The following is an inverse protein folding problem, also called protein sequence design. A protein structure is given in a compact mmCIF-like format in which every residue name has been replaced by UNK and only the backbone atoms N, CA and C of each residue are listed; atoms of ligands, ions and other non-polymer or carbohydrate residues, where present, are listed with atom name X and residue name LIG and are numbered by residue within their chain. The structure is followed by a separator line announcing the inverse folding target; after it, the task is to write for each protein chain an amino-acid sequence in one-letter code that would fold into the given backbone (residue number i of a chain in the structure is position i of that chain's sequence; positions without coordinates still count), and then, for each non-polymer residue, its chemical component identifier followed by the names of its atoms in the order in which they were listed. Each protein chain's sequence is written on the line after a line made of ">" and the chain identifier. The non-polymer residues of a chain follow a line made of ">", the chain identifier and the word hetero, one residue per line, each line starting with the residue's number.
data_IF_964275986531
#
_entry.id   IF_964275986531
#
_cell.length_a   1.000
_cell.length_b   1.000
_cell.length_c   1.000
_cell.angle_alpha   90.00
_cell.angle_beta   90.00
_cell.angle_gamma   90.00
#
_symmetry.space_group_name_H-M   'P 1'
#
loop_
_entity.id
_entity.type
_entity.pdbx_description
1 polymer ?
#
# COMPACT_ATOMS: atom_id res chain seq x y z
N UNK A 1 7.68 17.65 7.75
CA UNK A 1 7.20 17.26 6.13
C UNK A 1 6.87 16.07 5.58
N UNK A 2 6.33 15.35 4.95
CA UNK A 2 5.76 14.27 4.51
C UNK A 2 5.95 14.34 3.44
N UNK A 3 7.27 13.44 2.59
CA UNK A 3 8.01 13.41 1.34
C UNK A 3 7.84 12.08 0.73
N UNK A 4 7.21 12.10 -0.37
CA UNK A 4 6.74 10.27 -1.03
C UNK A 4 7.98 10.28 -2.40
N UNK A 5 8.96 9.17 -1.64
CA UNK A 5 10.37 8.75 -2.74
C UNK A 5 10.20 7.45 -3.56
N UNK A 6 10.56 7.65 -4.80
CA UNK A 6 10.51 6.77 -4.89
C UNK A 6 11.85 5.79 -4.88
N UNK A 7 11.30 4.70 -4.59
CA UNK A 7 12.24 3.45 -4.13
C UNK A 7 13.61 3.17 -5.72
N UNK A 8 14.19 2.76 -5.10
CA UNK A 8 15.27 2.83 -6.21
C UNK A 8 16.50 1.24 -5.88
N UNK A 9 16.97 0.72 -6.48
CA UNK A 9 17.58 -0.64 -6.05
C UNK A 9 18.46 -0.59 -4.93
N UNK A 10 19.24 0.69 -4.80
CA UNK A 10 19.89 1.13 -3.35
C UNK A 10 19.00 0.93 -2.34
N UNK A 11 17.84 1.38 -2.04
CA UNK A 11 16.71 1.33 -1.25
C UNK A 11 16.46 -0.49 -0.75
N UNK A 12 17.28 -1.16 -1.53
CA UNK A 12 16.60 -2.93 -1.43
C UNK A 12 16.22 -3.08 -0.11
N UNK A 13 17.08 -2.89 0.48
CA UNK A 13 17.89 -3.21 1.71
C UNK A 13 16.81 -3.16 2.63
N UNK A 14 16.23 -2.16 2.79
CA UNK A 14 15.01 -0.78 3.89
C UNK A 14 13.72 -1.66 3.36
N UNK A 15 13.34 -1.46 1.70
CA UNK A 15 12.27 -2.30 1.39
C UNK A 15 11.85 -3.52 1.93
N UNK A 16 13.15 -4.60 2.22
CA UNK A 16 13.18 -5.48 2.81
C UNK A 16 12.41 -5.79 4.36
N UNK A 17 13.42 -4.73 4.65
CA UNK A 17 12.97 -4.62 6.17
C UNK A 17 11.97 -4.28 6.42
N UNK A 18 10.87 -3.57 5.62
CA UNK A 18 9.65 -2.80 5.53
C UNK A 18 8.45 -4.15 5.41
N UNK A 19 9.32 -4.92 4.21
CA UNK A 19 8.30 -6.02 3.99
C UNK A 19 8.20 -6.85 5.34
N UNK A 20 9.31 -6.91 5.95
CA UNK A 20 9.09 -7.62 7.30
C UNK A 20 8.16 -7.45 8.12
N UNK A 21 8.30 -5.85 8.58
CA UNK A 21 7.10 -5.44 9.50
C UNK A 21 5.82 -5.64 9.09
N UNK A 22 5.66 -5.53 7.54
CA UNK A 22 4.46 -5.03 6.86
C UNK A 22 3.50 -7.06 7.10
N UNK A 23 4.91 -7.78 6.98
CA UNK A 23 3.95 -9.14 6.96
C UNK A 23 3.94 -9.83 8.04
N UNK A 24 4.54 -9.32 9.53
CA UNK A 24 4.37 -9.05 11.14
C UNK A 24 2.65 -8.46 11.36
N UNK A 25 2.59 -7.19 11.28
CA UNK A 25 1.51 -6.80 10.88
C UNK A 25 0.45 -7.16 10.49
N UNK A 26 0.47 -8.13 9.37
CA UNK A 26 -0.97 -8.49 8.26
C UNK A 26 -0.86 -9.97 9.19
N UNK A 27 0.42 -10.61 9.93
CA UNK A 27 0.10 -12.02 10.66
C UNK A 27 -1.13 -11.80 11.64
N UNK A 28 -1.65 -10.55 11.50
CA UNK A 28 -2.65 -10.71 12.65
C UNK A 28 -4.00 -11.40 11.81
N UNK A 29 -4.22 -11.04 10.63
CA UNK A 29 -5.55 -12.10 9.58
C UNK A 29 -5.03 -13.06 9.07
N UNK A 30 -3.87 -13.49 8.71
CA UNK A 30 -3.38 -14.71 8.01
C UNK A 30 -2.24 -15.87 8.88
N UNK A 31 -2.49 -16.84 8.58
CA UNK A 31 -1.88 -17.95 9.00
C UNK A 31 -0.71 -18.03 8.62
N UNK A 32 0.02 -16.91 8.55
CA UNK A 32 1.54 -17.11 8.38
C UNK A 32 2.29 -17.48 8.88
N UNK A 33 3.50 -18.46 9.04
CA UNK A 33 4.49 -19.02 9.83
C UNK A 33 5.68 -18.12 9.74
N UNK A 34 5.94 -17.85 10.92
CA UNK A 34 7.65 -17.30 11.00
C UNK A 34 8.51 -18.88 11.02
N UNK A 35 9.06 -18.66 10.35
CA UNK A 35 10.74 -19.50 10.21
C UNK A 35 11.14 -19.36 11.58
N UNK A 36 11.88 -20.74 11.44
CA UNK A 36 12.81 -20.64 13.38
C UNK A 36 13.80 -19.98 13.19
N UNK A 37 14.09 -19.24 12.13
CA UNK A 37 15.22 -17.78 12.05
C UNK A 37 14.33 -16.49 12.48
N UNK A 38 13.49 -16.45 12.39
CA UNK A 38 12.49 -15.14 12.81
C UNK A 38 12.18 -14.46 11.48
N UNK A 39 11.98 -14.85 10.47
CA UNK A 39 11.84 -14.43 9.22
C UNK A 39 10.43 -15.06 8.46
N UNK A 40 9.58 -13.96 8.06
CA UNK A 40 8.57 -14.33 7.65
C UNK A 40 8.43 -14.62 5.93
N UNK A 41 8.08 -15.12 5.55
CA UNK A 41 8.05 -15.90 3.71
C UNK A 41 8.22 -14.38 3.11
N UNK A 42 8.74 -14.69 2.06
CA UNK A 42 8.74 -13.46 1.21
C UNK A 42 7.26 -13.00 0.34
N UNK A 43 6.47 -12.12 0.54
CA UNK A 43 5.84 -11.58 -0.54
C UNK A 43 5.69 -11.66 -2.15
N UNK A 44 5.76 -12.16 -2.57
CA UNK A 44 5.64 -11.88 -4.26
C UNK A 44 5.80 -10.73 -5.10
N UNK A 45 4.90 -9.48 -4.54
CA UNK A 45 5.00 -8.49 -5.33
C UNK A 45 6.37 -7.57 -4.77
N UNK A 46 6.60 -7.47 -3.63
CA UNK A 46 8.35 -7.38 -2.97
C UNK A 46 9.23 -8.38 -3.55
N UNK A 47 9.20 -9.23 -4.09
CA UNK A 47 10.18 -9.86 -5.20
C UNK A 47 10.24 -9.39 -6.39
N UNK A 48 9.18 -9.10 -7.04
CA UNK A 48 8.93 -8.63 -8.44
C UNK A 48 9.26 -7.06 -8.82
N UNK A 49 9.31 -6.39 -7.57
CA UNK A 49 9.00 -4.86 -7.85
C UNK A 49 10.32 -4.45 -7.94
N UNK A 50 11.71 -5.11 -8.49
CA UNK A 50 12.46 -4.59 -9.02
C UNK A 50 13.37 -5.23 -9.98
N UNK A 51 11.94 -6.03 -11.09
CA UNK A 51 11.96 -6.97 -12.38
C UNK A 51 10.84 -6.45 -13.04
N UNK A 52 10.04 -6.08 -12.53
CA UNK A 52 8.72 -5.85 -13.03
C UNK A 52 8.37 -4.22 -12.87
N UNK A 53 8.31 -3.86 -14.71
CA UNK A 53 8.21 -2.73 -15.04
C UNK A 53 7.20 -1.89 -14.94
N UNK A 54 5.56 -2.75 -14.38
CA UNK A 54 4.50 -2.30 -14.23
C UNK A 54 4.69 -2.35 -12.75
N UNK A 55 5.51 -2.39 -11.66
CA UNK A 55 5.55 -2.14 -10.34
C UNK A 55 6.35 -0.81 -9.67
N UNK A 56 5.72 0.14 -9.16
CA UNK A 56 6.45 1.07 -8.52
C UNK A 56 5.89 1.12 -7.42
N UNK A 57 7.75 1.10 -6.75
CA UNK A 57 7.26 1.02 -4.86
C UNK A 57 7.79 2.55 -4.31
N UNK A 58 7.09 3.07 -3.42
CA UNK A 58 7.11 4.18 -3.36
C UNK A 58 7.11 4.37 -1.12
N UNK A 59 8.42 5.07 -0.95
CA UNK A 59 8.33 5.39 0.50
C UNK A 59 7.93 6.86 0.25
N UNK A 60 7.40 6.87 1.51
CA UNK A 60 6.72 7.89 2.38
C UNK A 60 7.76 8.27 3.25
N UNK A 61 8.24 9.61 3.77
CA UNK A 61 9.51 9.91 4.86
C UNK A 61 8.93 10.86 5.54
N UNK A 62 8.80 10.96 6.48
CA UNK A 62 8.43 12.18 7.79
C UNK A 62 10.08 12.58 8.03
N UNK A 63 9.79 13.33 7.00
CA UNK A 63 11.96 13.73 7.25
C UNK A 63 12.78 12.96 6.60
N UNK A 64 13.91 12.17 7.30
CA UNK A 64 14.53 10.91 7.16
C UNK A 64 13.82 9.50 7.59
N UNK A 65 12.80 9.77 8.66
CA UNK A 65 12.12 8.40 9.07
C UNK A 65 11.18 7.61 7.98
N UNK A 66 11.48 6.60 7.57
CA UNK A 66 10.50 5.65 6.86
C UNK A 66 8.80 6.24 7.63
N UNK A 67 7.57 6.07 6.67
CA UNK A 67 6.44 5.95 7.26
C UNK A 67 5.43 5.40 6.95
N UNK A 68 5.82 5.27 5.57
CA UNK A 68 4.28 4.71 5.07
C UNK A 68 5.58 3.43 3.71
N UNK A 69 5.31 2.46 2.95
CA UNK A 69 5.45 1.75 2.22
C UNK A 69 4.38 1.55 1.36
N UNK A 70 4.32 1.72 -0.12
CA UNK A 70 3.16 1.63 -0.83
C UNK A 70 4.17 0.69 -2.46
N UNK A 71 2.74 -0.06 -3.14
CA UNK A 71 3.59 -0.54 -4.20
C UNK A 71 1.89 -0.06 -4.87
N UNK A 72 2.39 0.15 -6.00
CA UNK A 72 1.53 0.55 -7.24
C UNK A 72 1.89 -0.30 -8.73
N UNK A 73 0.61 -1.15 -9.08
CA UNK A 73 0.53 -2.55 -10.06
C UNK A 73 -0.02 -1.44 -11.15
N UNK A 74 0.72 -0.62 -12.21
CA UNK A 74 0.05 -0.34 -13.64
C UNK A 74 -0.57 -1.47 -14.13
N UNK A 75 -1.83 -1.76 -14.52
CA UNK A 75 -3.03 -2.24 -15.15
C UNK A 75 -2.89 -2.38 -16.36
N UNK A 76 -3.13 -1.24 -16.87
CA UNK A 76 -3.05 -0.20 -18.34
C UNK A 76 -2.35 0.84 -18.50
N UNK A 77 -2.07 1.82 -19.21
CA UNK A 77 -1.68 2.76 -19.32
C UNK A 77 -2.52 4.20 -18.47
N UNK A 78 -3.87 4.01 -18.25
CA UNK A 78 -4.74 4.49 -17.37
C UNK A 78 -5.26 3.33 -16.42
N UNK A 79 -5.02 2.60 -15.85
CA UNK A 79 -5.62 1.65 -14.94
C UNK A 79 -4.19 1.13 -14.07
N UNK A 80 -4.88 1.47 -12.25
CA UNK A 80 -3.75 1.05 -11.32
C UNK A 80 -4.30 0.46 -10.38
N UNK A 81 -3.84 -0.45 -9.75
CA UNK A 81 -4.28 -0.73 -8.19
C UNK A 81 -3.18 -0.74 -7.76
N UNK A 82 -3.62 -0.76 -6.17
CA UNK A 82 -3.07 -0.58 -4.88
C UNK A 82 -2.34 -1.76 -4.51
N UNK A 83 -1.54 -2.30 -4.89
CA UNK A 83 -1.09 -4.06 -4.88
C UNK A 83 -0.31 -4.07 -3.45
N UNK A 84 0.02 -2.64 -2.78
CA UNK A 84 0.79 -3.03 -1.12
C UNK A 84 0.94 -1.59 -0.55
N UNK A 85 0.11 -1.55 0.45
CA UNK A 85 -0.03 0.10 1.30
C UNK A 85 0.17 -0.29 2.91
N UNK A 86 1.17 -0.38 3.62
CA UNK A 86 1.63 0.20 4.55
C UNK A 86 2.12 1.37 5.32
N UNK A 87 1.02 1.56 6.35
CA UNK A 87 1.51 2.85 7.29
C UNK A 87 2.17 2.21 8.27
N UNK A 88 3.47 2.45 9.05
CA UNK A 88 4.15 2.57 10.34
C UNK A 88 3.93 2.29 11.52
N UNK A 89 3.33 1.81 12.33
CA UNK A 89 1.98 2.06 13.39
C UNK A 89 1.93 3.55 13.85
N UNK A 90 3.54 3.93 14.51
CA UNK A 90 3.73 5.14 14.79
C UNK A 90 3.16 6.01 14.37
N UNK A 91 2.68 6.19 12.63
CA UNK A 91 2.17 7.15 11.68
C UNK A 91 0.73 7.11 11.83
N UNK A 92 0.10 5.92 12.38
CA UNK A 92 -1.33 5.79 11.78
C UNK A 92 -1.80 7.04 12.80
N UNK A 93 -3.17 6.94 12.33
CA UNK A 93 -3.74 8.38 12.89
C UNK A 93 -3.21 9.61 13.12
N UNK A 94 -2.16 10.19 12.21
CA UNK A 94 -1.25 11.64 12.05
C UNK A 94 -2.00 11.76 10.71
N UNK A 95 -2.44 11.25 9.88
CA UNK A 95 -2.62 11.32 8.41
C UNK A 95 -1.75 11.17 7.38
N UNK A 96 -0.61 10.69 7.42
CA UNK A 96 0.75 9.91 7.24
C UNK A 96 0.53 9.26 5.87
N UNK A 97 -0.78 8.23 6.09
CA UNK A 97 -0.96 6.99 5.48
C UNK A 97 -2.23 8.26 4.21
N UNK A 98 -3.21 8.75 5.01
CA UNK A 98 -4.07 9.82 3.67
C UNK A 98 -2.80 10.22 2.72
N UNK A 99 -2.15 11.49 3.63
CA UNK A 99 -1.27 12.12 2.24
C UNK A 99 -0.17 11.64 1.92
N UNK A 100 -0.24 10.30 1.69
CA UNK A 100 0.61 9.18 0.60
C UNK A 100 -0.22 8.60 0.21
N UNK A 101 -1.44 8.12 -0.08
CA UNK A 101 -2.63 7.58 -0.46
C UNK A 101 -3.02 8.38 -1.45
N UNK A 102 -3.63 10.11 -1.09
CA UNK A 102 -3.76 10.55 -1.95
C UNK A 102 -2.57 11.57 -2.90
N UNK A 103 -1.88 11.53 -2.77
CA UNK A 103 -0.16 11.91 -3.36
C UNK A 103 -0.03 10.66 -4.59
N UNK A 104 -0.19 9.56 -4.21
CA UNK A 104 -0.10 8.44 -5.39
C UNK A 104 -1.46 8.43 -6.49
N UNK A 105 -2.46 8.79 -5.30
CA UNK A 105 -3.65 9.03 -6.90
C UNK A 105 -3.90 10.27 -7.54
N UNK A 106 -2.92 11.19 -7.31
CA UNK A 106 -2.25 12.57 -8.37
C UNK A 106 -1.18 11.91 -9.10
N UNK A 107 -0.31 10.97 -8.57
CA UNK A 107 0.78 10.92 -9.73
C UNK A 107 0.25 10.18 -10.50
N UNK A 108 -0.51 8.98 -10.41
CA UNK A 108 -0.95 7.92 -11.46
C UNK A 108 -2.52 8.40 -11.67
N UNK A 109 -2.93 9.73 -12.18
CA UNK A 109 -4.35 9.54 -12.47
C UNK A 109 -4.88 9.06 -13.51
N UNK A 110 -6.11 8.28 -13.13
CA UNK A 110 -7.31 7.33 -13.96
C UNK A 110 -7.97 6.37 -12.88
N UNK A 111 -7.93 5.21 -13.71
CA UNK A 111 -8.81 3.95 -13.40
C UNK A 111 -8.27 3.44 -11.65
N UNK A 112 -8.78 3.35 -11.03
CA UNK A 112 -7.68 2.95 -9.56
C UNK A 112 -8.75 1.27 -8.69
N UNK A 113 -7.87 0.86 -8.67
CA UNK A 113 -8.87 -0.54 -7.78
C UNK A 113 -7.81 -0.60 -6.27
N UNK A 114 -8.58 -1.31 -4.88
CA UNK A 114 -7.81 -0.90 -4.42
C UNK A 114 -8.73 -1.82 -2.71
N UNK A 115 -8.52 -2.90 -2.49
CA UNK A 115 -8.69 -4.47 -2.17
C UNK A 115 -8.24 -4.47 -0.49
N UNK A 116 -9.34 -4.85 0.08
CA UNK A 116 -9.01 -5.30 1.76
C UNK A 116 -9.22 -6.84 1.23
N UNK A 117 -8.67 -7.51 2.49
CA UNK A 117 -9.41 -8.76 2.96
C UNK A 117 -10.56 -8.27 3.87
N UNK A 118 -11.43 -8.92 4.09
CA UNK A 118 -12.55 -8.62 5.14
C UNK A 118 -12.66 -8.98 6.46
N UNK A 119 -11.44 -9.65 6.82
CA UNK A 119 -10.68 -9.50 8.12
C UNK A 119 -10.07 -8.19 8.60
N UNK A 120 -9.62 -7.03 7.66
CA UNK A 120 -8.70 -6.42 7.65
C UNK A 120 -9.61 -5.12 7.79
N UNK A 121 -10.66 -4.95 8.93
CA UNK A 121 -11.86 -3.46 9.42
C UNK A 121 -11.01 -2.59 9.20
N UNK A 122 -9.90 -2.25 9.80
CA UNK A 122 -9.33 -1.17 9.89
C UNK A 122 -8.61 -0.66 8.42
N UNK A 123 -8.01 -1.14 7.82
CA UNK A 123 -7.94 -0.91 6.33
C UNK A 123 -9.04 -0.77 5.68
N UNK A 124 -10.45 -1.25 5.87
CA UNK A 124 -11.74 -1.31 4.92
C UNK A 124 -11.83 0.48 5.29
N UNK A 125 -12.37 0.94 6.80
CA UNK A 125 -12.59 1.65 7.05
C UNK A 125 -11.48 2.88 6.78
N UNK A 126 -10.41 2.54 6.67
CA UNK A 126 -9.12 3.41 6.42
C UNK A 126 -9.17 4.05 5.11
N UNK A 127 -9.73 3.11 3.95
CA UNK A 127 -9.85 3.47 2.26
C UNK A 127 -11.01 3.57 2.21
N UNK A 128 -12.25 3.68 2.78
CA UNK A 128 -13.31 4.32 2.44
C UNK A 128 -13.48 5.59 2.75
N UNK A 129 -12.98 5.90 3.76
CA UNK A 129 -12.98 7.29 4.38
C UNK A 129 -11.82 8.12 2.99
N UNK A 130 -10.67 7.61 2.97
CA UNK A 130 -9.85 8.31 2.13
C UNK A 130 -10.44 8.31 0.53
N UNK A 131 -11.22 7.84 0.00
CA UNK A 131 -11.46 7.63 -1.15
C UNK A 131 -12.63 8.19 -1.59
N UNK A 132 -13.16 8.28 -0.46
CA UNK A 132 -14.59 8.98 0.06
C UNK A 132 -14.29 10.28 -0.36
N UNK A 133 -13.55 10.75 0.39
CA UNK A 133 -13.25 12.32 0.27
C UNK A 133 -12.24 12.87 -0.74
N UNK A 134 -11.96 11.84 -0.92
CA UNK A 134 -10.86 12.19 -2.76
C UNK A 134 -11.84 12.27 -3.64
N UNK A 135 -12.62 11.71 -3.78
CA UNK A 135 -14.02 11.45 -4.86
C UNK A 135 -14.97 11.94 -4.50
N UNK A 136 -15.22 12.39 -3.98
CA UNK A 136 -16.07 13.29 -2.92
C UNK A 136 -17.69 11.90 -3.25
N UNK A 137 -17.38 11.03 -2.87
CA UNK A 137 -18.25 9.84 -2.87
C UNK A 137 -18.47 9.23 -4.21
N UNK A 138 -17.62 9.82 -5.45
CA UNK A 138 -18.00 8.61 -6.51
C UNK A 138 -17.06 7.79 -6.66
N UNK A 139 -17.27 7.02 -5.79
CA UNK A 139 -16.94 5.09 -5.97
C UNK A 139 -17.87 4.34 -5.73
N UNK A 140 -17.50 2.96 -6.18
CA UNK A 140 -17.95 1.88 -6.22
C UNK A 140 -17.34 1.29 -5.06
N UNK A 141 -18.29 0.40 -4.34
CA UNK A 141 -17.96 -0.68 -3.43
C UNK A 141 -18.34 -1.97 -3.54
N UNK A 142 -17.10 -3.27 -3.57
CA UNK A 142 -18.03 -4.73 -4.14
C UNK A 142 -17.12 -5.48 -2.63
N UNK A 143 -17.91 -6.89 -2.36
CA UNK A 143 -17.69 -7.49 -1.25
C UNK A 143 -16.87 -8.78 -1.38
N UNK A 144 -17.20 -9.05 -3.21
CA UNK A 144 -16.89 -10.54 -3.40
C UNK A 144 -15.62 -10.16 -4.69
N UNK A 145 -14.82 -11.09 -4.80
CA UNK A 145 -14.09 -12.29 -3.72
C UNK A 145 -13.59 -11.30 -2.32
N UNK A 146 -12.81 -10.25 -3.16
CA UNK A 146 -12.80 -9.32 -1.46
C UNK A 146 -13.37 -7.91 -1.74
N UNK A 147 -13.11 -7.17 -0.75
CA UNK A 147 -13.59 -5.73 -0.39
C UNK A 147 -13.06 -4.70 -1.41
N UNK A 148 -13.40 -4.72 -2.52
CA UNK A 148 -13.04 -3.54 -3.20
C UNK A 148 -13.49 -1.98 -3.71
N UNK A 149 -12.47 -0.92 -3.62
CA UNK A 149 -13.39 0.19 -4.58
C UNK A 149 -12.85 0.18 -5.77
N UNK A 150 -13.25 1.10 -6.69
CA UNK A 150 -13.14 1.25 -7.28
C UNK A 150 -13.58 2.99 -7.94
N UNK A 151 -12.84 3.38 -8.64
CA UNK A 151 -12.77 4.95 -8.80
C UNK A 151 -12.18 5.29 -9.65
N UNK A 152 -12.34 6.82 -10.34
CA UNK A 152 -11.27 7.32 -11.31
C UNK A 152 -10.98 8.88 -10.84
N UNK A 153 -9.79 9.09 -11.48
CA UNK A 153 -9.35 10.34 -10.58
C UNK A 153 -8.28 10.75 -11.69
#
# INVERSE_FOLDING_TARGET
>A
MLELVAARQQDRELVARLEQLYSYDFSAFTDCALSPDGVFPAVKSFREIWKDPELFTFILCAKTEPADLAIVRRLTHEAYDMEQFFVLRKFRRTGAGTAAAQALFQKFPGAWTVRQIPQNKAARSFWRKVIDTYTNGAFEETKTPQITQSFTC
#
